data_IF_599652603760
#
_entry.id   IF_599652603760
#
_cell.length_a   1.000
_cell.length_b   1.000
_cell.length_c   1.000
_cell.angle_alpha   90.00
_cell.angle_beta   90.00
_cell.angle_gamma   90.00
#
_symmetry.space_group_name_H-M   'P 1'
#
loop_
_entity.id
_entity.type
_entity.pdbx_description
1 polymer ?
#
# COMPACT_ATOMS: atom_id res chain seq x y z
N UNK A 1 0.04 -4.27 -21.44
CA UNK A 1 -0.70 -3.98 -20.02
C UNK A 1 -2.06 -4.87 -19.67
N UNK A 2 -2.93 -5.06 -20.41
CA UNK A 2 -4.06 -5.84 -19.97
C UNK A 2 -3.68 -7.46 -19.77
N UNK A 3 -2.32 -7.96 -20.02
CA UNK A 3 -2.13 -9.18 -19.12
C UNK A 3 -1.39 -8.88 -17.93
N UNK A 4 -1.05 -8.07 -17.51
CA UNK A 4 -0.87 -7.61 -16.19
C UNK A 4 -1.34 -8.34 -14.49
N UNK A 5 -0.75 -8.54 -14.19
CA UNK A 5 -1.10 -9.36 -12.83
C UNK A 5 -1.82 -8.10 -11.63
N UNK A 6 -0.98 -7.04 -11.42
CA UNK A 6 -1.85 -6.26 -10.94
C UNK A 6 -1.92 -4.75 -11.53
N UNK A 7 -2.69 -4.00 -10.98
CA UNK A 7 -2.85 -2.62 -11.42
C UNK A 7 -2.80 -1.72 -10.22
N UNK A 8 -2.14 -0.94 -10.51
CA UNK A 8 -1.72 0.43 -9.13
C UNK A 8 -2.64 1.80 -9.88
N UNK A 9 -3.97 2.16 -9.41
CA UNK A 9 -4.63 2.94 -9.76
C UNK A 9 -4.78 4.06 -8.79
N UNK A 10 -4.41 5.35 -9.07
CA UNK A 10 -3.95 5.90 -8.42
C UNK A 10 -5.62 7.58 -9.26
N UNK A 11 -6.79 7.92 -8.48
CA UNK A 11 -7.93 8.71 -8.77
C UNK A 11 -8.78 8.69 -7.95
N UNK A 12 -9.83 9.52 -8.38
CA UNK A 12 -10.76 9.84 -7.66
C UNK A 12 -12.23 8.44 -7.37
N UNK A 13 -12.61 8.02 -6.83
CA UNK A 13 -13.86 7.01 -6.18
C UNK A 13 -14.42 6.44 -7.70
N UNK A 14 -14.79 7.71 -8.13
CA UNK A 14 -15.77 7.35 -9.63
C UNK A 14 -14.73 6.89 -10.72
N UNK A 15 -13.67 7.37 -10.97
CA UNK A 15 -12.99 6.61 -11.73
C UNK A 15 -12.36 5.50 -11.65
N UNK A 16 -12.11 5.04 -10.27
CA UNK A 16 -11.55 3.74 -9.63
C UNK A 16 -12.23 2.82 -10.59
N UNK A 17 -13.60 2.85 -10.32
CA UNK A 17 -14.91 2.03 -10.78
C UNK A 17 -14.84 1.82 -11.78
N UNK A 18 -14.88 2.77 -13.06
CA UNK A 18 -14.35 2.82 -14.21
C UNK A 18 -13.39 2.21 -14.73
N UNK A 19 -12.43 2.29 -14.11
CA UNK A 19 -10.99 1.74 -14.47
C UNK A 19 -10.72 0.68 -14.39
N UNK A 20 -11.41 -0.13 -13.30
CA UNK A 20 -11.70 -0.95 -12.96
C UNK A 20 -12.26 -2.26 -14.10
N UNK A 21 -13.36 -1.82 -13.95
CA UNK A 21 -14.77 -1.99 -15.18
C UNK A 21 -14.19 -2.85 -16.23
N UNK A 22 -13.39 -1.31 -16.99
CA UNK A 22 -13.04 -0.85 -18.39
C UNK A 22 -11.54 -2.04 -18.76
N UNK A 23 -11.27 -2.21 -17.70
CA UNK A 23 -9.84 -2.97 -17.66
C UNK A 23 -10.36 -4.84 -17.67
N UNK A 24 -11.01 -4.75 -16.98
CA UNK A 24 -12.13 -6.37 -16.61
C UNK A 24 -12.62 -6.65 -18.22
N UNK A 25 -14.09 -5.56 -18.77
CA UNK A 25 -13.97 -5.56 -20.37
C UNK A 25 -13.51 -6.04 -21.23
N UNK A 26 -12.18 -5.09 -21.28
CA UNK A 26 -11.20 -5.11 -22.62
C UNK A 26 -10.11 -6.61 -21.96
N UNK A 27 -10.33 -7.11 -20.99
CA UNK A 27 -9.73 -8.32 -20.93
C UNK A 27 -10.10 -9.89 -21.36
N UNK A 28 -11.52 -9.80 -20.74
CA UNK A 28 -12.80 -10.70 -21.64
C UNK A 28 -12.59 -10.62 -23.20
N UNK A 29 -12.91 -9.26 -23.21
CA UNK A 29 -12.85 -9.41 -24.91
C UNK A 29 -11.20 -9.64 -25.85
N UNK A 30 -10.23 -10.14 -25.17
CA UNK A 30 -8.80 -10.62 -25.60
C UNK A 30 -9.18 -12.14 -25.55
N UNK A 31 -10.38 -13.02 -25.43
CA UNK A 31 -10.47 -13.85 -25.37
C UNK A 31 -9.48 -15.08 -24.93
N UNK A 32 -8.51 -14.67 -23.87
CA UNK A 32 -8.18 -15.57 -23.44
C UNK A 32 -8.01 -15.55 -21.74
N UNK A 33 -8.28 -17.01 -21.08
CA UNK A 33 -8.17 -17.38 -19.93
C UNK A 33 -6.97 -16.67 -19.12
N UNK A 34 -7.27 -15.09 -18.47
CA UNK A 34 -6.02 -14.81 -17.76
C UNK A 34 -6.63 -14.82 -16.68
N UNK A 35 -5.70 -15.22 -15.96
CA UNK A 35 -6.31 -15.07 -14.11
C UNK A 35 -6.50 -13.47 -13.70
N UNK A 36 -7.64 -13.27 -12.76
CA UNK A 36 -8.39 -12.25 -12.45
C UNK A 36 -7.17 -11.18 -11.22
N UNK A 37 -6.94 -9.93 -12.07
CA UNK A 37 -5.60 -8.89 -11.91
C UNK A 37 -5.94 -8.73 -10.42
N UNK A 38 -5.35 -8.39 -9.84
CA UNK A 38 -5.41 -7.37 -8.55
C UNK A 38 -5.11 -6.04 -8.90
N UNK A 39 -5.92 -5.35 -8.07
CA UNK A 39 -6.24 -3.65 -8.22
C UNK A 39 -6.24 -2.74 -6.40
N UNK A 40 -4.95 -2.32 -6.76
CA UNK A 40 -4.65 -1.57 -5.77
C UNK A 40 -4.92 -0.14 -5.66
N UNK A 41 -5.49 0.23 -5.24
CA UNK A 41 -6.12 1.98 -5.32
C UNK A 41 -5.79 2.99 -4.32
N UNK A 42 -5.20 3.96 -5.16
CA UNK A 42 -4.67 4.80 -3.97
C UNK A 42 -5.57 6.70 -3.96
N UNK A 43 -6.13 6.61 -3.68
CA UNK A 43 -7.16 7.49 -3.64
C UNK A 43 -6.20 9.19 -3.52
N UNK A 44 -7.03 9.62 -4.56
CA UNK A 44 -6.56 11.31 -4.25
C UNK A 44 -6.86 12.39 -3.26
N UNK A 45 -5.67 12.78 -2.81
CA UNK A 45 -5.62 14.26 -1.50
C UNK A 45 -7.16 14.71 -1.57
N UNK A 46 -7.15 15.10 -2.50
CA UNK A 46 -8.74 16.16 -3.12
C UNK A 46 -9.73 15.58 -2.28
N UNK A 47 -9.73 14.61 -2.89
CA UNK A 47 -10.97 14.00 -2.38
C UNK A 47 -11.01 12.65 -1.27
N UNK A 48 -10.06 13.24 -0.53
CA UNK A 48 -9.86 12.31 0.93
C UNK A 48 -10.94 13.04 2.00
N UNK A 49 -11.95 13.18 1.67
CA UNK A 49 -13.17 14.55 2.53
C UNK A 49 -14.63 13.48 2.63
N UNK A 50 -15.19 13.57 3.92
CA UNK A 50 -16.63 13.01 4.50
C UNK A 50 -17.55 13.55 3.30
N UNK A 51 -16.88 14.07 2.58
CA UNK A 51 -18.45 13.86 1.53
C UNK A 51 -18.54 12.88 0.28
N UNK A 52 -17.21 12.29 0.45
CA UNK A 52 -16.42 11.14 -0.82
C UNK A 52 -16.80 9.85 0.01
N UNK A 53 -16.78 9.63 1.41
CA UNK A 53 -16.95 8.19 1.82
C UNK A 53 -17.58 7.36 1.23
N UNK A 54 -19.23 7.92 1.01
CA UNK A 54 -19.82 7.21 0.14
C UNK A 54 -19.57 6.33 -1.02
N UNK A 55 -19.04 7.22 -1.74
CA UNK A 55 -18.43 6.99 -3.11
C UNK A 55 -16.97 6.23 -2.99
N UNK A 56 -16.29 6.27 -2.04
CA UNK A 56 -15.11 5.15 -1.37
C UNK A 56 -15.75 4.28 -1.25
N UNK A 57 -16.58 3.85 -0.39
CA UNK A 57 -16.99 3.05 0.32
C UNK A 57 -17.34 1.71 -1.28
N UNK A 58 -18.07 2.82 -1.99
CA UNK A 58 -18.47 2.19 -3.60
C UNK A 58 -17.46 1.68 -4.20
N UNK A 59 -16.35 2.50 -4.08
CA UNK A 59 -15.21 2.23 -4.96
C UNK A 59 -14.38 1.07 -4.22
N UNK A 60 -14.51 0.98 -2.87
CA UNK A 60 -14.15 -0.46 -2.41
C UNK A 60 -14.41 -1.74 -2.92
N UNK A 61 -15.85 -1.71 -3.45
CA UNK A 61 -16.49 -3.01 -3.92
C UNK A 61 -15.81 -3.38 -4.85
N UNK A 62 -15.25 -2.99 -5.70
CA UNK A 62 -14.13 -2.88 -7.13
C UNK A 62 -12.68 -3.79 -7.30
N UNK A 63 -12.02 -3.00 -6.02
CA UNK A 63 -10.83 -3.23 -5.67
C UNK A 63 -10.40 -4.00 -4.34
N UNK A 64 -9.33 -4.44 -4.73
CA UNK A 64 -9.12 -5.53 -3.80
C UNK A 64 -7.59 -4.89 -2.67
N UNK A 65 -7.24 -3.80 -2.73
CA UNK A 65 -6.61 -2.84 -1.78
C UNK A 65 -7.28 -1.63 -2.17
N UNK A 66 -7.12 -0.97 -0.78
CA UNK A 66 -6.84 0.77 -0.51
C UNK A 66 -5.88 1.05 0.03
N UNK A 67 -5.19 2.37 -0.13
CA UNK A 67 -3.51 2.46 0.42
C UNK A 67 -3.77 4.47 0.41
N UNK A 68 -4.23 4.32 1.25
CA UNK A 68 -4.19 6.04 1.25
C UNK A 68 -2.95 6.00 2.47
N UNK A 69 -2.58 7.59 2.20
CA UNK A 69 -1.30 7.61 3.69
C UNK A 69 -2.46 8.14 4.90
N UNK A 70 -2.05 8.45 6.00
CA UNK A 70 -2.32 8.70 7.29
C UNK A 70 -2.92 9.43 7.45
N UNK A 71 -2.56 10.55 6.56
CA UNK A 71 -3.86 12.07 6.72
C UNK A 71 -4.65 11.75 5.99
N UNK A 72 -4.62 11.47 4.56
CA UNK A 72 -6.07 11.07 3.55
C UNK A 72 -6.72 10.13 4.27
N UNK A 73 -6.15 8.96 4.97
CA UNK A 73 -7.89 8.14 5.26
C UNK A 73 -7.98 9.16 6.96
N UNK A 74 -7.48 10.05 7.57
CA UNK A 74 -7.99 10.88 8.41
C UNK A 74 -9.03 11.62 7.94
N UNK A 75 -9.06 12.20 6.99
CA UNK A 75 -9.06 13.24 6.30
C UNK A 75 -10.65 12.73 5.63
N UNK A 76 -10.76 11.42 5.01
CA UNK A 76 -12.07 10.81 5.16
C UNK A 76 -13.03 10.85 5.99
N UNK A 77 -12.23 10.94 7.19
CA UNK A 77 -13.18 10.80 8.32
C UNK A 77 -13.34 11.69 9.60
N UNK A 78 -12.81 13.47 8.94
CA UNK A 78 -12.97 14.14 9.47
C UNK A 78 -12.22 14.45 10.74
N UNK A 79 -10.94 13.57 11.26
CA UNK A 79 -10.67 13.74 12.23
C UNK A 79 -8.77 13.87 12.22
N UNK A 80 -8.49 14.11 13.31
CA UNK A 80 -7.20 13.97 13.64
C UNK A 80 -6.09 13.04 13.80
N UNK A 81 -5.41 12.79 12.80
CA UNK A 81 -4.53 11.50 12.55
C UNK A 81 -3.40 11.32 13.00
N UNK A 82 -2.65 12.33 13.84
CA UNK A 82 -1.91 12.89 14.54
C UNK A 82 -2.05 12.84 16.08
N UNK A 83 -0.97 12.85 16.65
CA UNK A 83 -0.83 13.15 18.26
C UNK A 83 -0.43 14.65 18.73
N UNK A 84 -0.59 15.04 19.53
CA UNK A 84 0.34 16.38 19.83
C UNK A 84 1.59 16.07 19.69
N UNK A 85 2.46 15.53 19.90
CA UNK A 85 3.63 15.11 19.19
C UNK A 85 3.88 15.55 17.95
N UNK A 86 2.85 15.12 17.02
CA UNK A 86 2.77 15.24 15.69
C UNK A 86 3.34 14.24 14.92
N UNK A 87 3.73 13.04 15.77
CA UNK A 87 3.62 11.32 15.59
C UNK A 87 1.94 10.54 15.12
N UNK A 88 2.16 9.71 14.27
CA UNK A 88 0.78 9.08 13.78
C UNK A 88 -0.12 8.39 14.71
N UNK A 89 -0.89 9.20 15.48
CA UNK A 89 -2.02 8.13 15.96
C UNK A 89 -2.55 6.88 15.79
N UNK A 90 -1.99 5.80 16.35
CA UNK A 90 -1.91 4.65 15.65
C UNK A 90 -3.19 4.00 16.15
N UNK A 91 -3.99 4.43 16.78
CA UNK A 91 -5.84 4.01 17.35
C UNK A 91 -6.65 4.84 16.41
N UNK A 92 -6.74 5.91 16.00
CA UNK A 92 -7.47 6.77 14.89
C UNK A 92 -7.10 6.04 13.61
N UNK A 93 -5.62 5.17 12.89
CA UNK A 93 -5.54 5.02 11.92
C UNK A 93 -6.65 3.63 11.97
N UNK A 94 -6.56 2.90 12.90
CA UNK A 94 -7.26 1.75 12.86
C UNK A 94 -8.17 1.60 13.49
N UNK A 95 -9.01 2.44 13.49
CA UNK A 95 -10.59 2.86 13.77
C UNK A 95 -10.81 3.11 12.61
N UNK A 96 -10.30 3.85 12.49
CA UNK A 96 -10.53 4.06 10.50
C UNK A 96 -10.73 3.26 9.61
N UNK A 97 -9.84 2.22 9.74
CA UNK A 97 -9.65 1.51 8.94
C UNK A 97 -10.69 0.47 9.13
N UNK A 98 -11.02 0.09 10.38
CA UNK A 98 -12.36 -0.75 10.66
C UNK A 98 -13.69 -0.30 10.42
N UNK A 99 -13.85 1.76 9.99
CA UNK A 99 -14.70 1.68 9.80
C UNK A 99 -15.26 1.63 8.10
N UNK A 100 -13.55 1.51 7.59
CA UNK A 100 -13.51 1.46 6.15
C UNK A 100 -14.59 0.09 5.90
N UNK A 101 -13.85 -0.79 6.45
CA UNK A 101 -14.28 -2.41 5.92
C UNK A 101 -15.60 -2.45 6.60
N UNK A 102 -16.14 -2.01 7.80
CA UNK A 102 -17.53 -2.34 8.28
C UNK A 102 -18.45 -1.75 7.21
N UNK A 103 -18.42 -0.87 6.37
CA UNK A 103 -19.05 -0.38 5.47
C UNK A 103 -19.32 -1.02 4.08
N UNK A 104 -18.08 -2.53 4.16
CA UNK A 104 -18.74 -3.26 3.09
C UNK A 104 -19.73 -3.94 2.87
N UNK A 105 -19.88 -4.90 2.27
CA UNK A 105 -20.67 -6.19 2.11
C UNK A 105 -20.30 -7.30 2.75
N UNK A 106 -20.39 -7.91 3.74
CA UNK A 106 -19.74 -9.19 4.64
C UNK A 106 -18.63 -9.82 3.14
N UNK A 107 -19.43 -10.15 2.00
CA UNK A 107 -18.76 -11.10 0.65
C UNK A 107 -17.41 -10.24 0.81
N UNK A 108 -17.57 -8.99 0.63
CA UNK A 108 -16.30 -7.82 -0.11
C UNK A 108 -15.47 -7.29 0.79
N UNK A 109 -16.01 -7.35 2.11
CA UNK A 109 -14.96 -6.93 3.54
C UNK A 109 -14.02 -8.05 3.73
N UNK A 110 -13.97 -9.74 3.80
CA UNK A 110 -13.49 -10.87 3.11
C UNK A 110 -12.55 -10.66 2.27
N UNK A 111 -12.67 -9.61 1.47
CA UNK A 111 -11.60 -9.93 -0.02
C UNK A 111 -10.80 -8.48 0.08
N UNK A 112 -11.31 -7.50 0.54
CA UNK A 112 -10.41 -5.95 0.70
C UNK A 112 -9.69 -5.98 1.99
N UNK A 113 -8.31 -5.42 1.74
CA UNK A 113 -8.06 -4.70 2.72
C UNK A 113 -7.71 -3.74 2.72
N UNK A 114 -7.07 -2.66 3.75
CA UNK A 114 -6.57 -1.67 3.68
C UNK A 114 -5.11 -1.11 4.21
N UNK A 115 -4.20 -0.97 3.50
CA UNK A 115 -3.15 -0.63 3.79
C UNK A 115 -2.75 1.06 4.03
N UNK A 116 -2.16 1.42 5.15
CA UNK A 116 -2.82 2.87 5.52
C UNK A 116 -0.97 3.24 5.59
N UNK A 117 -0.58 3.89 4.61
CA UNK A 117 1.02 4.52 4.88
C UNK A 117 1.53 5.50 6.00
N UNK A 118 2.16 5.26 6.74
CA UNK A 118 2.30 6.38 8.07
C UNK A 118 3.97 6.94 8.05
N UNK A 119 4.38 7.03 6.63
CA UNK A 119 5.94 7.79 6.66
C UNK A 119 6.47 6.96 7.69
N UNK A 120 7.29 7.29 8.66
CA UNK A 120 8.28 7.05 9.32
C UNK A 120 7.82 6.74 10.89
N UNK A 121 6.67 5.60 10.64
CA UNK A 121 5.66 5.28 11.53
C UNK A 121 5.51 3.64 10.73
N UNK A 122 6.14 3.90 9.70
CA UNK A 122 5.72 2.38 8.36
C UNK A 122 4.09 2.31 8.42
N UNK A 123 3.89 1.27 8.38
CA UNK A 123 1.98 1.05 7.87
C UNK A 123 1.85 -0.03 8.58
N UNK A 124 0.01 0.37 8.50
CA UNK A 124 -0.89 -0.68 9.29
C UNK A 124 -1.33 -1.37 7.87
N UNK A 125 -1.83 -2.20 8.37
CA UNK A 125 -2.55 -3.63 7.48
C UNK A 125 -3.42 -3.97 8.24
N UNK A 126 -4.78 -3.69 7.72
CA UNK A 126 -6.74 -4.40 8.13
C UNK A 126 -6.92 -5.28 7.01
N UNK A 127 -7.58 -6.22 7.92
CA UNK A 127 -8.30 -6.79 7.05
C UNK A 127 -9.35 -7.70 7.25
N UNK A 128 -10.31 -8.60 7.03
CA UNK A 128 -10.78 -9.45 8.04
C UNK A 128 -10.22 -10.36 9.10
N UNK A 129 -9.15 -10.81 8.71
CA UNK A 129 -8.33 -12.05 9.08
C UNK A 129 -6.72 -11.37 9.63
N UNK A 130 -6.55 -10.51 9.62
CA UNK A 130 -5.27 -9.93 9.92
C UNK A 130 -5.36 -8.16 10.37
N UNK A 131 -4.42 -8.11 11.33
CA UNK A 131 -4.19 -6.26 12.20
C UNK A 131 -2.83 -6.28 12.14
N UNK A 132 -2.12 -5.84 11.53
CA UNK A 132 -0.33 -5.39 11.73
C UNK A 132 -0.02 -3.97 11.46
N UNK A 133 1.08 -3.93 12.57
CA UNK A 133 1.56 -2.80 12.22
C UNK A 133 2.89 -3.36 11.59
N UNK A 134 3.34 -2.47 10.61
CA UNK A 134 5.06 -2.86 10.11
C UNK A 134 5.75 -1.64 10.07
N UNK A 135 6.82 -1.88 11.35
CA UNK A 135 7.69 -0.14 10.95
C UNK A 135 8.39 0.14 9.37
N UNK A 136 8.70 1.57 9.60
CA UNK A 136 9.42 1.78 8.34
C UNK A 136 10.50 1.07 8.44
N UNK A 137 11.57 0.80 6.87
CA UNK A 137 12.41 0.24 7.28
C UNK A 137 13.88 0.85 7.60
N UNK A 138 13.66 2.47 7.66
CA UNK A 138 14.80 3.22 8.05
C UNK A 138 14.07 3.71 9.54
N UNK A 139 13.51 3.02 10.23
CA UNK A 139 12.76 3.22 12.00
C UNK A 139 14.23 3.52 12.59
N UNK A 140 15.05 2.63 12.43
CA UNK A 140 16.17 2.33 13.30
C UNK A 140 17.50 3.55 12.63
N UNK A 141 17.23 3.74 11.02
CA UNK A 141 18.28 4.92 10.68
C UNK A 141 17.70 5.73 10.05
N UNK A 142 16.90 6.87 11.01
CA UNK A 142 16.06 7.98 10.26
C UNK A 142 17.30 9.21 9.47
N UNK A 143 18.85 8.94 9.52
CA UNK A 143 19.45 9.67 8.95
C UNK A 143 19.85 9.20 7.73
N UNK A 144 19.21 7.53 7.03
CA UNK A 144 19.42 7.34 5.70
C UNK A 144 18.14 7.99 4.87
N UNK A 145 17.41 8.82 5.36
CA UNK A 145 15.95 9.40 4.51
C UNK A 145 16.77 10.73 3.93
N UNK A 146 17.11 10.73 2.85
CA UNK A 146 17.59 11.83 2.20
C UNK A 146 16.51 12.84 1.53
N UNK A 147 15.50 12.05 0.91
CA UNK A 147 13.81 12.34 0.12
C UNK A 147 13.00 11.50 -0.09
N UNK A 148 12.44 12.16 1.03
CA UNK A 148 10.70 11.28 1.00
C UNK A 148 10.10 11.45 -0.26
N UNK A 149 10.18 12.23 -1.49
CA UNK A 149 9.56 11.83 -2.43
C UNK A 149 9.56 11.07 -3.30
N UNK A 150 8.58 10.36 -3.68
CA UNK A 150 8.28 8.80 -4.35
C UNK A 150 7.90 7.68 -3.46
N UNK A 151 8.61 7.67 -2.23
CA UNK A 151 8.49 6.80 -1.12
C UNK A 151 6.77 6.38 -1.66
N UNK A 152 5.62 6.72 -1.11
CA UNK A 152 4.38 5.86 -1.19
C UNK A 152 4.66 5.64 -2.85
N UNK A 153 4.63 6.21 -4.15
CA UNK A 153 4.98 5.15 -5.40
C UNK A 153 5.78 3.84 -5.16
N UNK A 154 6.96 4.17 -4.30
CA UNK A 154 7.78 2.69 -4.61
C UNK A 154 7.20 1.99 -3.79
N UNK A 155 6.55 2.25 -2.47
CA UNK A 155 5.73 1.50 -1.21
C UNK A 155 4.61 0.85 -2.31
N UNK A 156 3.36 1.05 -3.04
CA UNK A 156 2.68 0.49 -3.87
C UNK A 156 3.28 -0.08 -4.81
N UNK A 157 4.11 0.43 -5.44
CA UNK A 157 4.73 -0.56 -6.63
C UNK A 157 5.65 -2.19 -5.99
N UNK A 158 5.88 -1.92 -4.96
CA UNK A 158 6.34 -3.21 -4.24
C UNK A 158 5.31 -3.90 -3.67
N UNK A 159 4.24 -2.87 -2.59
CA UNK A 159 3.08 -4.19 -2.70
C UNK A 159 2.74 -4.90 -3.48
N UNK A 160 2.64 -4.15 -4.90
CA UNK A 160 1.66 -4.71 -5.97
C UNK A 160 2.36 -6.00 -6.26
N UNK A 161 4.06 -5.93 -6.15
CA UNK A 161 4.50 -7.00 -6.79
C UNK A 161 4.67 -8.03 -5.67
N UNK A 162 4.74 -7.69 -3.99
CA UNK A 162 4.64 -8.35 -2.96
C UNK A 162 3.54 -9.40 -2.98
N UNK A 163 2.32 -8.21 -3.40
CA UNK A 163 1.19 -9.67 -3.24
C UNK A 163 0.95 -10.50 -4.22
N UNK A 164 1.47 -9.87 -5.58
CA UNK A 164 1.28 -11.19 -6.74
C UNK A 164 2.56 -12.17 -6.21
N UNK A 165 2.88 -11.93 -5.71
CA UNK A 165 3.90 -13.52 -5.20
C UNK A 165 3.77 -14.23 -3.86
N UNK A 166 3.03 -13.21 -3.05
CA UNK A 166 2.67 -13.93 -1.41
C UNK A 166 1.25 -14.51 -1.74
N UNK A 167 0.27 -13.68 -2.17
CA UNK A 167 -1.17 -13.39 -1.73
C UNK A 167 -1.25 -12.97 -0.48
N UNK A 168 -0.42 -12.59 0.15
CA UNK A 168 -0.37 -11.90 1.50
C UNK A 168 -0.50 -10.41 1.78
N UNK A 169 -1.28 -10.08 2.14
CA UNK A 169 -1.07 -8.37 2.56
C UNK A 169 -0.14 -8.02 3.21
N UNK A 170 -0.21 -8.36 4.60
CA UNK A 170 1.01 -8.15 5.16
C UNK A 170 2.36 -8.44 4.63
N UNK A 171 2.82 -9.64 4.30
CA UNK A 171 4.11 -10.05 3.70
C UNK A 171 3.93 -9.06 2.31
N UNK A 172 3.09 -9.08 1.78
CA UNK A 172 3.57 -7.72 0.39
C UNK A 172 3.65 -6.35 0.91
N UNK A 173 3.17 -6.29 2.36
CA UNK A 173 3.83 -4.75 2.90
C UNK A 173 4.81 -4.46 3.01
N UNK A 174 5.47 -5.51 3.80
CA UNK A 174 6.73 -5.85 3.82
C UNK A 174 7.58 -4.84 2.39
N UNK A 175 7.46 -6.01 1.46
CA UNK A 175 7.73 -5.44 -0.04
C UNK A 175 7.56 -3.94 -0.17
N UNK A 176 6.16 -3.61 0.15
CA UNK A 176 6.28 -2.10 -0.33
C UNK A 176 7.63 -1.25 0.97
N UNK A 177 7.51 -1.66 2.14
CA UNK A 177 8.31 -0.77 2.54
C UNK A 177 9.50 -1.11 2.70
N UNK A 178 10.00 -1.68 2.04
CA UNK A 178 11.86 -2.05 1.67
C UNK A 178 11.72 -1.28 -0.11
N UNK A 179 10.84 -1.58 -0.54
CA UNK A 179 10.72 -0.74 -1.70
C UNK A 179 11.11 0.72 -1.85
N UNK A 180 9.90 1.01 -0.74
CA UNK A 180 10.15 2.29 -0.30
C UNK A 180 11.03 3.14 0.46
N UNK A 181 12.01 1.75 0.89
CA UNK A 181 13.48 2.37 1.63
C UNK A 181 14.65 2.93 0.40
N UNK A 182 14.42 2.42 -0.93
CA UNK A 182 15.15 2.91 -2.00
C UNK A 182 14.80 4.01 -2.50
N UNK A 183 13.54 4.25 -2.80
CA UNK A 183 13.11 5.19 -2.84
C UNK A 183 14.10 6.78 -2.37
N UNK A 184 13.98 6.70 -1.28
CA UNK A 184 14.15 8.07 0.16
C UNK A 184 15.66 7.96 0.62
N UNK A 185 16.52 7.28 -0.02
CA UNK A 185 17.89 7.30 0.32
C UNK A 185 18.56 8.21 -0.99
N UNK A 186 18.06 8.91 -1.40
CA UNK A 186 18.51 9.91 -2.25
C UNK A 186 17.20 10.89 -3.10
N UNK A 187 18.06 11.89 -3.82
CA UNK A 187 17.23 12.55 -4.23
C UNK A 187 17.06 11.93 -5.63
N UNK A 188 15.84 11.66 -6.24
CA UNK A 188 15.41 11.16 -7.31
C UNK A 188 15.14 9.59 -7.27
N UNK A 189 15.81 8.74 -8.51
CA UNK A 189 15.19 7.05 -8.52
C UNK A 189 16.55 6.63 -7.88
N UNK A 190 16.11 5.54 -7.56
CA UNK A 190 17.23 4.27 -6.90
C UNK A 190 17.96 4.19 -8.11
N UNK A 191 19.58 3.81 -8.05
CA UNK A 191 20.51 3.49 -9.06
C UNK A 191 20.57 1.94 -9.23
N UNK A 192 20.12 1.32 -10.50
CA UNK A 192 20.12 -0.10 -10.77
C UNK A 192 21.68 -0.09 -11.32
N UNK A 193 21.97 -1.28 -10.98
CA UNK A 193 23.17 -1.68 -11.14
C UNK A 193 23.35 -3.81 -11.43
N UNK A 194 24.31 -4.03 -12.31
CA UNK A 194 24.07 -5.91 -11.90
C UNK A 194 25.47 -5.97 -12.18
N UNK A 195 25.50 -6.59 -11.40
CA UNK A 195 26.77 -7.07 -10.69
C UNK A 195 27.09 -8.44 -10.71
N UNK A 196 27.71 -9.49 -11.40
CA UNK A 196 27.60 -11.02 -10.88
C UNK A 196 26.35 -11.48 -11.53
N UNK A 197 25.44 -11.13 -12.14
CA UNK A 197 24.26 -11.60 -12.99
C UNK A 197 23.28 -11.07 -11.88
N UNK A 198 23.28 -10.43 -10.82
CA UNK A 198 22.38 -9.96 -9.47
C UNK A 198 21.73 -8.58 -9.87
N UNK A 199 20.90 -8.29 -9.90
CA UNK A 199 20.81 -6.71 -9.89
C UNK A 199 20.75 -6.18 -8.12
N UNK A 200 21.25 -4.92 -8.61
CA UNK A 200 21.36 -4.12 -6.97
C UNK A 200 20.86 -2.79 -7.23
N UNK A 201 20.10 -2.53 -6.07
CA UNK A 201 18.97 -1.04 -6.53
C UNK A 201 20.00 -0.43 -5.28
N UNK A 202 20.69 0.71 -5.62
CA UNK A 202 21.87 1.50 -4.58
C UNK A 202 22.95 0.56 -3.96
N UNK A 203 23.48 -0.16 -4.73
CA UNK A 203 24.30 -1.11 -4.46
C UNK A 203 24.08 -2.57 -3.17
N UNK A 204 22.57 -2.24 -3.17
CA UNK A 204 21.72 -3.70 -2.32
C UNK A 204 21.43 -4.48 -3.30
N UNK A 205 21.47 -5.90 -2.97
CA UNK A 205 20.56 -6.66 -3.51
C UNK A 205 19.30 -6.96 -2.64
N UNK A 206 17.82 -6.64 -3.48
CA UNK A 206 16.07 -6.74 -3.07
C UNK A 206 16.45 -8.02 -2.07
N UNK A 207 16.60 -8.71 -1.91
CA UNK A 207 16.00 -9.65 -1.49
C UNK A 207 17.23 -10.14 0.07
N UNK A 208 18.37 -9.54 0.35
CA UNK A 208 19.27 -9.27 0.86
C UNK A 208 18.54 -8.34 2.22
N UNK A 209 17.84 -7.26 1.75
CA UNK A 209 16.92 -6.02 1.92
C UNK A 209 16.08 -7.13 2.92
N UNK A 210 15.42 -7.34 1.76
CA UNK A 210 13.51 -8.39 2.41
C UNK A 210 14.31 -8.82 3.63
N UNK A 211 15.33 -10.28 3.69
CA UNK A 211 15.49 -10.95 4.64
C UNK A 211 16.03 -10.00 6.00
N UNK A 212 16.90 -9.00 6.13
CA UNK A 212 16.85 -8.03 7.15
C UNK A 212 15.73 -7.55 7.75
N UNK A 213 14.86 -6.55 6.90
CA UNK A 213 13.50 -6.34 7.15
C UNK A 213 12.57 -7.14 7.52
N UNK A 214 12.34 -8.63 7.38
CA UNK A 214 11.62 -9.52 7.62
C UNK A 214 12.02 -10.18 8.85
N UNK A 215 13.24 -10.16 9.35
CA UNK A 215 13.47 -10.90 11.00
C UNK A 215 13.18 -9.65 11.69
N UNK A 216 13.76 -8.66 11.57
CA UNK A 216 13.18 -7.28 12.40
C UNK A 216 11.68 -7.32 12.74
N UNK A 217 10.93 -7.31 11.55
CA UNK A 217 9.47 -7.58 11.84
C UNK A 217 8.80 -8.68 12.70
N UNK A 218 9.52 -9.90 12.49
CA UNK A 218 9.10 -10.79 13.77
C UNK A 218 9.76 -10.45 15.13
N UNK A 219 10.62 -9.72 15.32
CA UNK A 219 11.12 -9.47 16.57
C UNK A 219 10.50 -8.38 17.08
N UNK A 220 9.85 -7.46 16.48
CA UNK A 220 9.19 -6.21 17.04
C UNK A 220 8.06 -6.54 16.82
N UNK A 221 7.12 -7.75 16.09
CA UNK A 221 5.78 -7.89 15.77
C UNK A 221 5.14 -8.45 17.07
N UNK A 222 5.88 -8.70 18.31
CA UNK A 222 5.78 -9.54 19.51
C UNK A 222 5.31 -8.76 20.68
N UNK A 223 5.06 -7.54 20.36
CA UNK A 223 4.28 -6.51 21.28
C UNK A 223 3.16 -6.27 21.18
#
# INVERSE_FOLDING_TARGET
>A
MLTAKSFHLICAPARCIELVEGIKTRRAELGQSLEEPLFIWEPVPDLCVPAELDNTIKALEHVDIISPNHAELSDIFSVVGNTESGDVDGQVIEDCSSKLLSGLSASRASKVSVVVRSGKDGCYVASASKKAWLPAFHAPTPDKVVDPTGGGNGFLGGLAIGLVRTGDVVEASKWGNVAASFMIEQVGVPVLQTEGGKERWNGVVVEERMKEYSMRCETEGSR
#
